data_IF_662495501420
#
_entry.id   IF_662495501420
#
_cell.length_a   1.000
_cell.length_b   1.000
_cell.length_c   1.000
_cell.angle_alpha   90.00
_cell.angle_beta   90.00
_cell.angle_gamma   90.00
#
_symmetry.space_group_name_H-M   'P 1'
#
loop_
_entity.id
_entity.type
_entity.pdbx_description
1 polymer ?
#
# COMPACT_ATOMS: atom_id res chain seq x y z
N UNK A 1 -8.71 3.85 -8.26
CA UNK A 1 -7.46 4.75 -8.04
C UNK A 1 -6.95 5.08 -9.35
N UNK A 2 -6.81 4.17 -10.08
CA UNK A 2 -6.55 4.46 -11.95
C UNK A 2 -7.58 5.15 -12.08
N UNK A 3 -8.99 5.22 -12.03
CA UNK A 3 -9.79 6.13 -12.65
C UNK A 3 -9.79 7.76 -11.76
N UNK A 4 -9.52 7.97 -11.03
CA UNK A 4 -9.38 9.33 -10.39
C UNK A 4 -8.07 9.96 -10.81
N UNK A 5 -7.21 9.24 -10.91
CA UNK A 5 -5.61 9.98 -11.67
C UNK A 5 -5.74 10.16 -13.06
N UNK A 6 -6.30 9.59 -14.05
CA UNK A 6 -6.74 9.43 -15.70
C UNK A 6 -7.71 10.89 -15.27
N UNK A 7 -8.63 10.94 -14.55
CA UNK A 7 -9.77 11.90 -14.43
C UNK A 7 -8.42 13.30 -14.38
N UNK A 8 -7.56 13.48 -13.55
CA UNK A 8 -7.31 14.88 -13.08
C UNK A 8 -5.98 15.23 -14.25
N UNK A 9 -5.29 13.83 -15.22
CA UNK A 9 -4.44 14.02 -16.19
C UNK A 9 -5.30 14.83 -17.21
N UNK A 10 -6.63 14.24 -17.62
CA UNK A 10 -7.20 14.86 -18.43
C UNK A 10 -8.23 16.10 -18.11
N UNK A 11 -8.15 16.70 -16.72
CA UNK A 11 -8.07 17.90 -16.33
C UNK A 11 -7.07 18.56 -17.24
N UNK A 12 -5.59 18.00 -16.92
CA UNK A 12 -4.33 18.81 -17.40
C UNK A 12 -3.56 19.02 -15.80
N UNK A 13 -4.36 18.17 -14.89
CA UNK A 13 -3.61 17.86 -13.68
C UNK A 13 -2.83 17.41 -13.44
N UNK A 14 -1.70 17.35 -12.79
CA UNK A 14 -0.32 16.03 -11.86
C UNK A 14 -0.72 16.51 -10.85
N UNK A 15 -0.53 15.26 -9.63
CA UNK A 15 -0.97 15.33 -8.27
C UNK A 15 0.71 15.23 -7.77
N UNK A 16 1.42 14.62 -8.20
CA UNK A 16 2.91 15.16 -8.01
C UNK A 16 3.02 14.41 -6.17
N UNK A 17 2.26 14.05 -5.19
CA UNK A 17 2.38 13.31 -4.45
C UNK A 17 1.47 11.87 -3.89
N UNK A 18 1.18 11.10 -4.88
CA UNK A 18 0.28 9.83 -4.98
C UNK A 18 0.89 8.71 -4.15
N UNK A 19 0.89 8.65 -3.11
CA UNK A 19 0.66 8.27 -2.09
C UNK A 19 -0.33 7.15 -0.97
N UNK A 20 0.00 6.44 -0.53
CA UNK A 20 -1.08 5.75 0.41
C UNK A 20 -1.99 6.41 1.84
N UNK A 21 -0.62 7.21 2.06
CA UNK A 21 -1.66 8.40 3.07
C UNK A 21 -2.43 9.57 2.07
N UNK A 22 -2.37 9.22 1.00
CA UNK A 22 -3.20 10.47 0.60
C UNK A 22 -4.30 9.93 -0.29
N UNK A 23 -4.52 8.67 -0.37
CA UNK A 23 -5.60 7.79 -0.51
C UNK A 23 -6.69 7.44 1.15
N UNK A 24 -7.85 8.39 0.78
CA UNK A 24 -8.70 7.93 1.61
C UNK A 24 -9.60 6.83 1.70
N UNK A 25 -10.45 6.44 2.88
CA UNK A 25 -11.33 5.65 2.09
C UNK A 25 -12.96 6.34 2.68
N UNK A 26 -13.92 6.65 2.23
CA UNK A 26 -14.79 7.22 3.02
C UNK A 26 -16.07 6.09 2.99
N UNK A 27 -17.31 6.78 3.75
CA UNK A 27 -18.04 5.51 4.55
C UNK A 27 -18.27 4.46 3.79
N UNK A 28 -18.83 5.21 2.48
CA UNK A 28 -19.16 4.22 1.36
C UNK A 28 -17.74 3.23 1.21
N UNK A 29 -16.86 2.89 1.81
CA UNK A 29 -15.57 1.98 1.27
C UNK A 29 -15.31 2.44 0.12
N UNK A 30 -15.54 3.72 -1.21
CA UNK A 30 -14.39 4.14 -1.31
C UNK A 30 -13.45 4.80 -1.80
N UNK A 31 -12.74 4.57 -2.82
CA UNK A 31 -11.32 5.23 -2.58
C UNK A 31 -11.13 7.10 -3.30
N UNK A 32 -10.83 7.57 -2.12
CA UNK A 32 -10.29 8.91 -2.37
C UNK A 32 -9.29 9.64 -2.61
N UNK A 33 -8.67 10.31 -3.58
CA UNK A 33 -7.52 11.19 -3.83
C UNK A 33 -7.40 12.50 -2.98
N UNK A 34 -6.58 12.59 -2.24
CA UNK A 34 -6.39 13.63 -1.27
C UNK A 34 -5.17 14.57 -1.53
N UNK A 35 -5.25 15.71 -1.04
CA UNK A 35 -3.86 16.23 -0.96
C UNK A 35 -3.71 16.63 -2.01
N UNK A 36 -3.67 17.81 -2.31
CA UNK A 36 -3.76 18.67 -3.81
C UNK A 36 -2.70 19.08 -3.60
N UNK A 37 -1.75 19.67 -2.03
CA UNK A 37 -1.05 20.82 -1.90
C UNK A 37 0.36 20.94 -2.86
N UNK A 38 0.75 20.05 -3.23
CA UNK A 38 1.65 19.65 -4.41
C UNK A 38 1.51 19.88 -5.54
N UNK A 39 0.01 19.73 -6.38
CA UNK A 39 -0.31 19.55 -7.53
C UNK A 39 -0.35 20.47 -8.48
N UNK A 40 0.18 20.45 -9.79
CA UNK A 40 -0.34 21.46 -10.54
C UNK A 40 -0.66 21.14 -11.89
N UNK A 41 -1.46 22.31 -12.51
CA UNK A 41 -1.92 22.55 -13.88
C UNK A 41 -0.45 22.55 -14.54
N UNK A 42 -0.86 21.42 -15.90
CA UNK A 42 0.49 21.16 -16.99
C UNK A 42 -0.26 21.40 -18.54
N UNK A 43 0.20 21.67 -19.15
CA UNK A 43 0.28 21.62 -20.76
C UNK A 43 0.43 20.75 -21.77
N UNK A 44 0.31 20.07 -22.32
CA UNK A 44 0.24 18.97 -23.16
C UNK A 44 1.72 18.97 -23.26
N UNK A 45 2.79 18.04 -22.90
CA UNK A 45 3.96 17.94 -23.09
C UNK A 45 4.85 18.92 -22.27
N UNK A 46 4.61 19.27 -21.30
CA UNK A 46 4.90 20.20 -20.65
C UNK A 46 6.25 19.54 -19.54
N UNK A 47 6.95 19.49 -19.72
CA UNK A 47 8.24 18.98 -18.56
C UNK A 47 8.16 20.06 -17.23
N UNK A 48 8.73 19.47 -15.81
CA UNK A 48 8.61 20.53 -14.85
C UNK A 48 10.24 20.02 -14.52
N UNK A 49 10.27 21.07 -13.37
CA UNK A 49 11.77 21.21 -12.69
C UNK A 49 11.99 21.26 -11.63
N UNK A 50 10.56 21.13 -10.83
CA UNK A 50 10.39 20.99 -9.07
C UNK A 50 10.62 19.57 -8.77
N UNK A 51 11.64 19.36 -8.40
CA UNK A 51 11.59 17.83 -8.03
C UNK A 51 11.40 17.62 -5.99
N UNK A 52 9.75 17.43 -6.26
CA UNK A 52 9.05 17.76 -5.26
C UNK A 52 8.16 15.97 -4.97
N UNK A 53 7.70 15.58 -3.67
CA UNK A 53 7.17 14.49 -3.68
C UNK A 53 7.79 13.32 -2.27
N UNK A 54 7.03 12.29 -2.04
CA UNK A 54 7.78 11.83 -1.12
C UNK A 54 8.79 10.71 -1.68
N UNK A 55 9.60 10.75 -1.00
CA UNK A 55 11.16 9.78 -1.86
C UNK A 55 10.94 8.42 -2.08
N UNK A 56 9.95 7.54 -1.32
CA UNK A 56 9.59 6.00 -1.65
C UNK A 56 8.64 5.62 -2.88
N UNK A 57 7.87 7.15 -3.32
CA UNK A 57 6.58 6.71 -4.41
C UNK A 57 7.71 7.88 -5.61
N UNK A 58 8.55 8.26 -5.36
CA UNK A 58 9.33 9.22 -6.98
C UNK A 58 9.72 8.07 -7.58
N UNK A 59 9.73 8.41 -9.22
CA UNK A 59 10.16 8.00 -10.18
C UNK A 59 11.79 8.43 -10.61
N UNK A 60 12.30 7.45 -11.28
CA UNK A 60 14.08 7.65 -11.47
C UNK A 60 13.97 8.77 -11.78
N UNK A 61 13.43 9.38 -12.35
CA UNK A 61 13.84 10.66 -13.31
C UNK A 61 13.58 11.86 -12.07
N UNK A 62 12.76 12.06 -11.05
CA UNK A 62 12.85 13.11 -9.60
C UNK A 62 13.77 12.99 -8.99
N UNK A 63 13.85 11.37 -9.04
CA UNK A 63 15.30 11.19 -7.75
C UNK A 63 16.66 11.55 -8.96
N UNK A 64 16.78 11.63 -10.09
CA UNK A 64 17.81 11.87 -10.90
C UNK A 64 17.87 13.74 -11.31
N UNK A 65 16.88 14.51 -10.50
CA UNK A 65 16.76 15.89 -10.60
C UNK A 65 16.95 16.22 -12.06
N UNK A 66 16.00 14.94 -13.26
CA UNK A 66 16.08 15.19 -14.71
C UNK A 66 14.52 15.94 -14.59
N UNK A 67 14.42 16.75 -15.43
CA UNK A 67 13.00 17.08 -15.69
C UNK A 67 12.33 16.45 -16.26
N UNK A 68 10.65 16.62 -15.99
CA UNK A 68 10.07 15.28 -15.86
C UNK A 68 8.77 15.36 -16.38
N UNK A 69 7.47 14.55 -17.06
CA UNK A 69 5.99 14.46 -17.52
C UNK A 69 5.59 14.36 -15.53
N UNK A 70 4.87 14.87 -15.68
CA UNK A 70 3.72 14.49 -14.36
C UNK A 70 3.47 13.95 -14.28
N UNK A 71 2.55 13.59 -15.37
CA UNK A 71 1.37 12.37 -15.72
C UNK A 71 2.13 10.67 -15.50
N UNK A 72 3.55 10.94 -16.18
CA UNK A 72 4.41 9.59 -16.09
C UNK A 72 4.77 9.22 -14.82
N UNK A 73 5.20 10.54 -13.73
CA UNK A 73 6.02 10.37 -12.28
C UNK A 73 4.40 9.78 -11.43
N UNK A 74 3.33 10.19 -11.52
CA UNK A 74 2.43 9.98 -10.82
C UNK A 74 2.11 8.25 -11.06
N UNK A 75 1.80 7.68 -12.35
CA UNK A 75 1.83 6.47 -12.79
C UNK A 75 2.93 5.91 -12.29
N UNK A 76 4.22 6.19 -12.29
CA UNK A 76 5.18 5.50 -11.33
C UNK A 76 4.99 5.39 -9.80
N UNK A 77 4.17 6.35 -9.54
CA UNK A 77 3.77 6.47 -7.92
C UNK A 77 2.56 5.67 -7.70
N UNK A 78 1.90 5.48 -8.48
CA UNK A 78 0.66 4.54 -8.46
C UNK A 78 1.12 2.88 -8.84
N UNK A 79 2.17 2.14 -9.65
CA UNK A 79 3.26 1.74 -9.62
C UNK A 79 3.15 1.18 -7.99
N UNK A 80 3.93 1.96 -7.24
CA UNK A 80 4.79 1.65 -5.88
C UNK A 80 3.38 1.20 -5.15
N UNK A 81 2.44 2.10 -4.62
CA UNK A 81 1.12 2.16 -4.24
C UNK A 81 0.82 0.56 -4.35
N UNK A 82 0.29 0.66 -5.71
CA UNK A 82 -0.40 -1.43 -6.00
C UNK A 82 0.90 -2.12 -5.74
N UNK A 83 2.34 -2.26 -6.16
CA UNK A 83 3.01 -2.70 -5.26
C UNK A 83 2.63 -3.32 -3.47
N UNK A 84 2.74 -1.74 -2.95
CA UNK A 84 2.58 -1.65 -1.56
C UNK A 84 1.16 -2.87 -0.73
N UNK A 85 0.40 -2.74 -1.66
CA UNK A 85 -0.94 -2.90 -1.40
C UNK A 85 -1.17 -4.73 -1.60
N UNK A 86 0.31 -5.41 -2.42
CA UNK A 86 0.14 -6.86 -2.60
C UNK A 86 1.26 -7.58 -1.62
N UNK A 87 2.09 -6.57 -1.84
CA UNK A 87 2.87 -7.49 -1.11
C UNK A 87 3.68 -6.78 -0.16
N UNK A 88 3.09 -5.65 0.83
CA UNK A 88 3.31 -5.02 2.19
C UNK A 88 4.68 -5.06 2.29
N UNK A 89 5.19 -4.65 1.43
CA UNK A 89 6.33 -3.79 1.43
C UNK A 89 6.74 -2.91 0.38
N UNK A 90 7.36 -1.85 -0.34
CA UNK A 90 8.02 -1.50 -1.13
C UNK A 90 9.01 -1.91 -2.91
N UNK A 91 8.78 -1.71 -3.67
CA UNK A 91 9.22 -2.44 -4.51
C UNK A 91 11.15 -2.05 -4.56
N UNK A 92 11.54 -1.61 -3.95
CA UNK A 92 12.88 -0.78 -3.72
C UNK A 92 13.35 -0.47 -2.09
N UNK A 93 14.63 0.02 -1.96
CA UNK A 93 14.93 0.28 -0.99
C UNK A 93 15.29 1.91 -0.77
N UNK A 94 14.22 2.30 -0.62
CA UNK A 94 14.16 4.17 -0.47
C UNK A 94 13.86 5.24 -1.07
N UNK A 95 14.87 4.99 -2.98
CA UNK A 95 14.96 5.49 -4.01
C UNK A 95 14.96 4.96 -4.68
N UNK A 96 13.95 5.13 -6.33
CA UNK A 96 14.11 4.05 -7.74
C UNK A 96 15.18 4.66 -8.30
N UNK A 97 16.49 4.35 -8.33
CA UNK A 97 17.70 4.57 -8.63
C UNK A 97 18.28 3.06 -9.01
N UNK A 98 19.41 3.02 -10.41
CA UNK A 98 19.94 2.04 -10.36
C UNK A 98 20.68 1.34 -9.43
N UNK A 99 21.26 2.23 -8.59
CA UNK A 99 22.09 1.49 -7.74
C UNK A 99 21.63 0.83 -6.20
N UNK A 100 20.17 0.74 -6.29
CA UNK A 100 19.45 0.15 -5.62
C UNK A 100 19.18 -1.32 -5.73
N UNK A 101 19.26 -2.12 -4.87
CA UNK A 101 20.03 -3.63 -4.77
C UNK A 101 18.37 -4.11 -5.34
N UNK A 102 17.58 -3.66 -5.34
CA UNK A 102 16.28 -4.39 -5.93
C UNK A 102 15.71 -3.64 -7.33
N UNK A 103 15.55 -2.31 -7.24
CA UNK A 103 15.08 -1.54 -8.45
C UNK A 103 16.52 -1.86 -10.01
N UNK A 104 17.81 -1.72 -9.35
CA UNK A 104 18.78 -1.93 -10.60
C UNK A 104 17.96 -3.14 -11.75
N UNK A 105 17.01 -4.21 -11.12
CA UNK A 105 16.09 -5.23 -11.90
C UNK A 105 15.22 -4.25 -12.81
N UNK A 106 14.68 -3.34 -12.64
CA UNK A 106 14.09 -2.69 -13.30
C UNK A 106 14.55 -1.46 -14.59
N UNK A 107 15.80 -1.31 -13.99
CA UNK A 107 16.87 -0.46 -14.83
C UNK A 107 17.80 -1.34 -15.77
N UNK A 108 17.77 -2.02 -15.91
CA UNK A 108 18.72 -3.40 -16.60
C UNK A 108 17.19 -4.47 -17.40
N UNK A 109 15.91 -4.01 -17.15
CA UNK A 109 15.09 -4.91 -17.55
C UNK A 109 15.24 -6.56 -17.34
N UNK A 110 15.49 -6.47 -16.64
CA UNK A 110 15.69 -8.00 -15.93
C UNK A 110 14.93 -8.27 -14.75
N UNK A 111 13.45 -8.21 -15.79
CA UNK A 111 11.93 -8.39 -14.63
C UNK A 111 12.02 -9.92 -13.99
N UNK A 112 12.33 -10.64 -14.86
CA UNK A 112 12.54 -11.93 -14.10
C UNK A 112 13.69 -12.35 -12.66
N UNK A 113 14.47 -11.58 -13.15
CA UNK A 113 14.93 -11.76 -11.55
C UNK A 113 14.69 -11.19 -10.16
N UNK A 114 13.77 -9.73 -11.35
CA UNK A 114 13.62 -9.09 -9.63
C UNK A 114 12.09 -10.27 -9.21
N UNK A 115 10.99 -10.42 -10.22
CA UNK A 115 9.96 -11.18 -9.54
C UNK A 115 10.17 -12.79 -9.12
N UNK A 116 11.42 -13.36 -9.23
CA UNK A 116 12.37 -14.39 -8.13
C UNK A 116 12.64 -14.08 -7.02
N UNK A 117 13.17 -13.10 -6.81
CA UNK A 117 13.43 -12.60 -5.29
C UNK A 117 12.19 -12.22 -4.55
N UNK A 118 11.19 -11.22 -5.19
CA UNK A 118 10.04 -10.75 -4.66
C UNK A 118 9.11 -12.23 -4.31
N UNK A 119 9.03 -13.22 -5.43
CA UNK A 119 8.15 -14.43 -4.59
C UNK A 119 8.86 -15.41 -3.73
N UNK A 120 9.99 -15.39 -3.70
CA UNK A 120 11.03 -15.84 -2.45
C UNK A 120 10.64 -15.41 -1.28
N UNK A 121 10.73 -14.39 -1.61
CA UNK A 121 10.70 -13.25 0.22
C UNK A 121 8.78 -13.18 0.57
N UNK A 122 8.07 -13.31 -0.55
CA UNK A 122 6.65 -13.27 0.08
C UNK A 122 6.25 -14.26 0.23
N UNK A 123 7.05 -16.10 -0.27
CA UNK A 123 5.93 -17.21 -0.57
C UNK A 123 5.05 -17.26 -1.30
N UNK A 124 4.75 -16.43 -2.17
CA UNK A 124 3.77 -16.17 -3.26
C UNK A 124 4.02 -16.63 -4.88
N UNK A 125 3.03 -16.84 -5.13
CA UNK A 125 2.99 -16.78 -6.89
C UNK A 125 2.06 -15.42 -7.70
N UNK A 126 2.63 -14.72 -8.33
CA UNK A 126 1.99 -13.73 -8.84
C UNK A 126 1.60 -13.90 -10.24
N UNK A 127 0.30 -14.11 -11.02
CA UNK A 127 -0.27 -13.92 -12.46
C UNK A 127 1.06 -13.29 -13.35
N UNK A 128 1.05 -13.84 -14.37
CA UNK A 128 2.22 -12.50 -15.28
C UNK A 128 1.01 -11.17 -15.96
N UNK A 129 0.28 -11.03 -16.17
CA UNK A 129 -0.50 -10.04 -16.19
C UNK A 129 -0.49 -8.67 -15.00
N UNK A 130 -0.44 -9.53 -13.39
CA UNK A 130 0.01 -8.56 -12.64
C UNK A 130 1.43 -7.95 -12.81
N UNK A 131 2.74 -9.09 -12.68
CA UNK A 131 3.38 -8.60 -13.37
C UNK A 131 3.59 -8.00 -14.68
N UNK A 132 3.23 -7.96 -15.74
CA UNK A 132 3.41 -7.27 -16.65
C UNK A 132 2.66 -5.52 -16.52
N UNK A 133 1.66 -5.62 -15.61
CA UNK A 133 1.04 -4.25 -15.32
C UNK A 133 2.21 -3.57 -14.46
N UNK A 134 3.06 -4.17 -13.35
CA UNK A 134 3.85 -3.37 -12.44
C UNK A 134 5.09 -3.06 -13.43
N UNK A 135 5.33 -4.73 -13.86
CA UNK A 135 7.05 -3.78 -15.03
C UNK A 135 6.58 -2.49 -15.95
N UNK A 136 5.37 -2.24 -16.39
CA UNK A 136 4.99 -0.97 -17.30
C UNK A 136 4.84 -0.02 -16.33
N UNK A 137 4.42 0.20 -15.20
CA UNK A 137 4.14 0.95 -14.00
C UNK A 137 5.85 1.86 -13.80
N UNK A 138 6.31 0.94 -13.32
CA UNK A 138 7.57 1.13 -13.01
C UNK A 138 8.60 0.95 -13.82
N UNK A 139 8.59 1.70 -14.81
CA UNK A 139 9.75 1.16 -16.14
C UNK A 139 10.69 2.24 -15.85
N UNK A 140 11.67 2.05 -16.05
CA UNK A 140 13.20 3.06 -15.60
C UNK A 140 12.84 4.09 -16.81
N UNK A 141 12.98 3.59 -18.05
CA UNK A 141 12.66 4.40 -19.18
C UNK A 141 11.12 5.19 -19.28
N UNK A 142 11.24 6.25 -18.80
CA UNK A 142 10.02 7.05 -19.30
C UNK A 142 9.11 7.10 -20.55
N UNK A 143 10.06 6.29 -21.51
CA UNK A 143 9.30 5.81 -22.59
C UNK A 143 8.43 4.52 -22.51
N UNK A 144 8.83 4.05 -22.12
CA UNK A 144 8.55 2.57 -22.10
C UNK A 144 7.27 2.30 -20.56
N UNK A 145 7.67 3.49 -20.03
CA UNK A 145 6.58 3.62 -19.02
C UNK A 145 4.81 3.48 -19.54
N UNK A 146 4.08 2.38 -19.22
CA UNK A 146 2.69 2.23 -19.31
C UNK A 146 2.18 3.61 -19.62
N UNK A 147 1.04 3.96 -20.13
CA UNK A 147 -0.08 5.18 -19.94
C UNK A 147 -0.92 4.97 -19.34
N UNK A 148 -2.24 5.70 -18.98
CA UNK A 148 -2.95 5.77 -18.05
C UNK A 148 -4.22 4.71 -18.62
N UNK A 149 -4.33 5.12 -19.98
CA UNK A 149 -5.03 4.79 -21.02
C UNK A 149 -4.84 2.97 -20.96
N UNK A 150 -3.71 2.67 -20.98
CA UNK A 150 -2.79 1.44 -21.02
C UNK A 150 -3.56 0.32 -19.78
N UNK A 151 -3.17 1.69 -18.62
CA UNK A 151 -3.61 0.57 -17.56
C UNK A 151 -5.02 0.29 -17.38
N UNK A 152 -6.39 1.40 -18.01
CA UNK A 152 -6.99 1.38 -17.56
C UNK A 152 -8.00 0.29 -18.49
N UNK A 153 -6.76 -0.28 -19.90
CA UNK A 153 -7.29 -1.47 -20.31
C UNK A 153 -6.61 -2.35 -20.09
N UNK A 154 -5.81 -2.67 -19.41
CA UNK A 154 -4.67 -3.44 -18.55
C UNK A 154 -5.80 -4.59 -18.18
N UNK A 155 -5.52 -6.28 -18.94
CA UNK A 155 -5.78 -7.74 -18.40
C UNK A 155 -6.03 -7.70 -17.26
N UNK A 156 -5.24 -7.28 -16.12
CA UNK A 156 -5.08 -7.48 -15.10
C UNK A 156 -6.25 -6.97 -14.45
N UNK A 157 -6.85 -5.62 -14.57
CA UNK A 157 -7.77 -4.62 -14.26
C UNK A 157 -9.17 -5.29 -14.37
N UNK A 158 -8.97 -5.84 -15.97
CA UNK A 158 -10.62 -6.87 -16.59
C UNK A 158 -10.81 -8.34 -16.15
N UNK A 159 -10.48 -8.67 -15.11
CA UNK A 159 -10.60 -9.62 -14.28
C UNK A 159 -11.74 -9.51 -13.07
N UNK A 160 -12.49 -10.70 -13.13
CA UNK A 160 -13.59 -10.34 -12.10
C UNK A 160 -13.05 -9.68 -10.52
N UNK A 161 -14.30 -8.28 -9.98
CA UNK A 161 -13.77 -7.79 -9.33
C UNK A 161 -14.87 -7.76 -8.61
N UNK A 162 -14.66 -7.56 -7.45
CA UNK A 162 -16.22 -7.60 -6.24
C UNK A 162 -16.64 -6.17 -7.03
N UNK A 163 -18.08 -6.19 -6.77
CA UNK A 163 -18.75 -4.84 -6.57
C UNK A 163 -18.52 -4.43 -5.59
N UNK A 164 -18.99 -2.72 -5.28
CA UNK A 164 -18.96 -1.96 -4.52
C UNK A 164 -19.40 -2.24 -3.31
N UNK A 165 -20.70 -3.14 -3.39
CA UNK A 165 -21.63 -3.53 -2.43
C UNK A 165 -20.61 -4.80 -2.23
N UNK A 166 -20.14 -5.36 -2.48
CA UNK A 166 -19.65 -6.98 -2.27
C UNK A 166 -18.22 -6.45 -1.26
N UNK A 167 -17.48 -5.58 -2.20
CA UNK A 167 -15.93 -4.91 -1.45
C UNK A 167 -16.75 -4.49 0.41
N UNK A 168 -18.30 -3.77 0.40
CA UNK A 168 -18.78 -2.92 1.56
C UNK A 168 -18.49 -4.27 2.42
N UNK A 169 -19.47 -5.33 2.06
CA UNK A 169 -19.87 -6.46 3.16
C UNK A 169 -18.58 -7.21 3.42
N UNK A 170 -17.58 -7.31 2.84
CA UNK A 170 -16.26 -7.75 2.79
C UNK A 170 -15.32 -7.19 4.33
N UNK A 171 -15.38 -6.08 3.68
CA UNK A 171 -15.49 -5.27 5.08
C UNK A 171 -15.80 -4.89 5.93
N UNK A 172 -17.53 -5.15 6.08
CA UNK A 172 -17.97 -4.77 7.24
C UNK A 172 -18.00 -6.13 8.15
N UNK A 173 -17.69 -7.09 7.49
CA UNK A 173 -17.45 -9.10 8.26
C UNK A 173 -16.32 -9.09 8.86
N UNK A 174 -15.17 -8.04 7.95
CA UNK A 174 -13.92 -8.10 8.38
C UNK A 174 -13.98 -7.61 10.07
N UNK A 175 -14.67 -6.47 10.28
CA UNK A 175 -14.79 -5.23 11.54
C UNK A 175 -15.23 -6.04 12.48
N UNK A 176 -16.52 -6.66 12.06
CA UNK A 176 -17.12 -7.46 12.80
C UNK A 176 -16.53 -8.64 13.26
N UNK A 177 -15.54 -9.11 12.96
CA UNK A 177 -14.88 -10.27 13.19
C UNK A 177 -14.26 -9.82 14.35
N UNK A 178 -13.20 -8.53 13.69
CA UNK A 178 -12.17 -8.40 14.92
C UNK A 178 -13.06 -7.78 16.42
N UNK A 179 -14.39 -7.37 15.90
CA UNK A 179 -14.67 -7.04 17.28
C UNK A 179 -15.26 -7.82 17.91
N UNK A 180 -15.41 -9.14 17.85
CA UNK A 180 -15.76 -10.57 18.87
C UNK A 180 -14.38 -10.93 18.84
N UNK A 181 -13.25 -10.98 18.52
CA UNK A 181 -12.17 -11.08 18.80
C UNK A 181 -11.93 -10.41 20.11
N UNK A 182 -11.94 -9.05 19.85
CA UNK A 182 -11.55 -8.16 21.05
C UNK A 182 -12.30 -8.31 22.21
N UNK A 183 -13.19 -8.72 21.82
CA UNK A 183 -14.81 -9.07 23.26
C UNK A 183 -14.25 -9.88 23.77
N UNK A 184 -13.73 -11.01 23.11
CA UNK A 184 -13.88 -12.57 23.65
C UNK A 184 -12.22 -12.59 24.13
N UNK A 185 -11.08 -11.72 23.71
CA UNK A 185 -9.90 -11.47 24.45
C UNK A 185 -10.04 -10.52 25.98
N UNK A 186 -10.73 -9.66 25.94
CA UNK A 186 -11.70 -9.11 27.04
C UNK A 186 -12.08 -10.12 28.11
N UNK A 187 -12.97 -10.67 27.57
CA UNK A 187 -13.32 -11.59 28.68
C UNK A 187 -12.59 -12.70 29.20
N UNK A 188 -11.44 -13.07 28.47
CA UNK A 188 -10.22 -14.14 28.87
C UNK A 188 -9.90 -13.38 29.87
N UNK A 189 -9.20 -12.25 29.68
CA UNK A 189 -8.38 -11.49 30.73
C UNK A 189 -8.96 -11.00 31.80
N UNK A 190 -10.75 -11.02 32.05
CA UNK A 190 -11.34 -10.35 33.26
C UNK A 190 -11.22 -11.48 34.18
N UNK A 191 -11.72 -13.04 33.06
CA UNK A 191 -11.93 -14.28 33.81
C UNK A 191 -10.31 -14.94 34.86
N UNK A 192 -9.44 -14.47 34.01
CA UNK A 192 -8.23 -14.77 34.15
C UNK A 192 -7.67 -14.20 35.58
N UNK A 193 -8.34 -13.00 35.64
CA UNK A 193 -8.25 -11.91 37.06
C UNK A 193 -8.72 -12.21 38.20
N UNK A 194 -10.19 -12.66 37.83
CA UNK A 194 -10.93 -13.22 39.07
C UNK A 194 -10.61 -14.50 40.10
N UNK A 195 -9.59 -15.97 38.59
CA UNK A 195 -9.17 -16.87 39.08
C UNK A 195 -7.86 -16.53 40.13
N UNK A 196 -7.40 -15.64 40.28
CA UNK A 196 -5.96 -15.38 41.27
C UNK A 196 -6.63 -14.53 42.20
N UNK A 197 -7.52 -13.68 42.24
CA UNK A 197 -8.23 -13.16 43.39
C UNK A 197 -8.86 -14.26 44.22
N UNK A 198 -9.40 -15.13 43.76
CA UNK A 198 -9.68 -16.36 44.51
C UNK A 198 -9.17 -17.19 45.13
N UNK A 199 -7.50 -16.92 44.57
CA UNK A 199 -7.08 -18.07 45.10
C UNK A 199 -6.41 -17.27 46.35
N UNK A 200 -5.90 -16.59 46.62
CA UNK A 200 -5.80 -14.98 47.61
C UNK A 200 -6.29 -15.36 48.97
N UNK A 201 -7.84 -15.60 48.26
CA UNK A 201 -9.02 -15.30 49.44
C UNK A 201 -9.06 -17.05 50.15
N UNK A 202 -8.55 -18.01 50.01
CA UNK A 202 -8.82 -19.32 50.19
C UNK A 202 -7.59 -19.77 51.36
N UNK A 203 -6.33 -18.95 51.62
CA UNK A 203 -5.50 -19.40 52.79
C UNK A 203 -5.50 -18.33 54.23
N UNK A 204 -6.34 -17.69 54.55
CA UNK A 204 -6.52 -17.41 55.70
C UNK A 204 -7.24 -17.76 56.42
N UNK A 205 -7.27 -18.69 57.01
CA UNK A 205 -8.34 -19.57 57.36
C UNK A 205 -8.17 -21.08 58.43
N UNK A 206 -7.10 -20.70 59.20
CA UNK A 206 -6.79 -22.06 60.02
C UNK A 206 -5.53 -21.92 60.85
N UNK A 207 -5.23 -21.24 61.70
CA UNK A 207 -4.14 -21.48 62.80
C UNK A 207 -3.93 -20.15 63.91
N UNK A 208 -4.82 -20.75 64.47
CA UNK A 208 -5.04 -19.87 66.17
C UNK A 208 -4.02 -20.20 66.80
N UNK A 209 -3.31 -19.13 67.95
CA UNK A 209 -2.79 -19.66 69.14
C UNK A 209 -2.23 -20.59 69.81
N UNK A 210 -1.26 -20.92 70.58
CA UNK A 210 -0.89 -21.49 71.79
C UNK A 210 0.57 -20.69 71.98
N UNK A 211 0.37 -20.47 73.38
CA UNK A 211 1.31 -19.67 73.95
C UNK A 211 1.63 -20.23 75.25
N UNK A 212 2.98 -20.19 75.94
CA UNK A 212 3.43 -20.73 77.25
C UNK A 212 4.61 -21.99 76.82
N UNK A 213 5.72 -22.42 77.32
CA UNK A 213 6.61 -22.03 77.98
C UNK A 213 7.72 -21.94 77.41
#
# INVERSE_FOLDING_TARGET
MAQAVSHIHKQGFVHRDIKLENILIDDDYKLVLSDFGLSTRVSKGELLTQYIGTSSYMAPEIVAKQDYYGESCDIFALGVILFCLLYQNYPFQGKAQPSDPHYKYFANKNHIRYWLLVEKQTKKFYSPELKSLINGMLAYDVNERITMEEILEHEWLNTDVPSQEEVKQIIQEYYQEQEQKMEEDDLISNSSSTHLDNKLQGNYGQEGVKQKC
#
